data_IF_461410426000
#
_entry.id   IF_461410426000
#
_cell.length_a   1.000
_cell.length_b   1.000
_cell.length_c   1.000
_cell.angle_alpha   90.00
_cell.angle_beta   90.00
_cell.angle_gamma   90.00
#
_symmetry.space_group_name_H-M   'P 1'
#
loop_
_entity.id
_entity.type
_entity.pdbx_description
1 polymer ?
#
# COMPACT_ATOMS: atom_id res chain seq x y z
N UNK A 1 12.64 27.88 -4.53
CA UNK A 1 11.74 28.00 -5.03
C UNK A 1 11.75 27.67 -6.65
N UNK A 2 11.13 26.06 -6.44
CA UNK A 2 11.47 25.17 -7.60
C UNK A 2 9.94 25.75 -8.13
N UNK A 3 10.00 25.97 -9.26
CA UNK A 3 8.85 26.27 -9.82
C UNK A 3 7.72 24.63 -10.64
N UNK A 4 7.02 24.17 -9.92
CA UNK A 4 6.90 23.05 -10.20
C UNK A 4 5.65 23.71 -11.30
N UNK A 5 5.92 22.58 -12.30
CA UNK A 5 4.98 23.00 -14.07
C UNK A 5 3.33 22.96 -13.19
N UNK A 6 2.92 24.37 -13.81
CA UNK A 6 1.23 24.11 -13.65
C UNK A 6 0.56 23.43 -14.27
N UNK A 7 -0.21 22.72 -13.52
CA UNK A 7 -1.00 22.23 -14.01
C UNK A 7 -1.20 20.66 -13.16
N UNK A 8 -0.53 20.21 -12.59
CA UNK A 8 -0.83 17.93 -11.65
C UNK A 8 -1.41 18.88 -10.04
N UNK A 9 -1.60 18.75 -9.85
CA UNK A 9 -2.33 18.69 -8.38
C UNK A 9 -2.68 17.27 -7.86
N UNK A 10 -1.12 17.17 -7.28
CA UNK A 10 -1.21 15.71 -7.39
C UNK A 10 -1.62 14.86 -5.79
N UNK A 11 -2.73 16.00 -4.76
CA UNK A 11 -3.24 15.95 -3.94
C UNK A 11 -4.60 15.02 -3.85
N UNK A 12 -5.17 14.46 -5.61
CA UNK A 12 -6.38 14.02 -5.53
C UNK A 12 -6.36 13.36 -6.44
N UNK A 13 -4.96 12.52 -6.80
CA UNK A 13 -5.11 11.36 -8.12
C UNK A 13 -5.76 10.12 -7.60
N UNK A 14 -7.17 9.37 -7.74
CA UNK A 14 -7.56 8.34 -8.26
C UNK A 14 -6.91 7.83 -8.60
N UNK A 15 -6.16 6.68 -7.76
CA UNK A 15 -5.40 5.81 -8.23
C UNK A 15 -6.20 4.19 -8.21
N UNK A 16 -6.57 3.73 -9.48
CA UNK A 16 -7.17 2.32 -8.97
C UNK A 16 -5.70 1.21 -8.99
N UNK A 17 -5.84 0.43 -8.03
CA UNK A 17 -5.08 -0.69 -7.81
C UNK A 17 -5.69 -2.04 -7.52
N UNK A 18 -5.76 -2.56 -8.56
CA UNK A 18 -6.50 -4.13 -8.09
C UNK A 18 -5.24 -4.96 -7.73
N UNK A 19 -5.92 -5.92 -6.59
CA UNK A 19 -5.11 -6.49 -5.53
C UNK A 19 -5.73 -8.29 -5.78
N UNK A 20 -4.95 -9.06 -5.70
CA UNK A 20 -5.79 -10.37 -5.08
C UNK A 20 -4.85 -10.82 -3.92
N UNK A 21 -5.43 -11.66 -2.71
CA UNK A 21 -5.16 -12.00 -2.05
C UNK A 21 -5.44 -13.95 -1.68
N UNK A 22 -4.58 -14.36 -0.89
CA UNK A 22 -4.79 -15.18 -1.00
C UNK A 22 -4.38 -16.33 0.63
N UNK A 23 -5.44 -16.07 1.03
CA UNK A 23 -5.38 -16.69 2.60
C UNK A 23 -5.12 -18.51 2.69
N UNK A 24 -3.51 -18.75 3.45
CA UNK A 24 -3.12 -19.43 3.62
C UNK A 24 -3.57 -20.47 5.38
N UNK A 25 -3.36 -21.56 5.51
CA UNK A 25 -3.29 -21.84 6.74
C UNK A 25 -2.38 -21.39 7.52
N UNK A 26 -2.51 -21.22 9.18
CA UNK A 26 -2.08 -20.26 10.37
C UNK A 26 -2.39 -19.07 9.98
N UNK A 27 -3.45 -18.49 9.55
CA UNK A 27 -3.86 -17.00 9.73
C UNK A 27 -2.93 -16.18 8.74
N UNK A 28 -2.16 -17.08 7.69
CA UNK A 28 -1.22 -16.33 6.75
C UNK A 28 -1.96 -15.51 5.65
N UNK A 29 -2.03 -14.68 5.16
CA UNK A 29 -2.15 -14.32 4.28
C UNK A 29 -1.50 -13.43 3.17
N UNK A 30 -1.35 -14.22 1.56
CA UNK A 30 -0.36 -13.03 0.61
C UNK A 30 -1.15 -12.46 0.14
N UNK A 31 -0.50 -11.15 -0.52
CA UNK A 31 -1.36 -10.61 -1.48
C UNK A 31 -0.31 -9.78 -2.38
N UNK A 32 -0.96 -9.82 -3.65
CA UNK A 32 -0.19 -9.59 -5.10
C UNK A 32 -1.36 -8.11 -5.31
N UNK A 33 -0.48 -6.89 -6.02
CA UNK A 33 -1.08 -5.93 -6.18
C UNK A 33 -0.83 -5.29 -7.07
N UNK A 34 -1.25 -4.69 -8.16
CA UNK A 34 -0.73 -4.19 -9.24
C UNK A 34 -1.75 -3.62 -10.43
N UNK A 35 -1.07 -2.04 -10.60
CA UNK A 35 -1.81 -1.79 -12.12
C UNK A 35 -1.17 -2.38 -13.17
N UNK A 36 -1.65 -2.29 -14.37
CA UNK A 36 -0.82 -2.51 -15.99
C UNK A 36 -0.46 -1.47 -16.19
N UNK A 37 0.49 -1.67 -16.92
CA UNK A 37 1.52 -0.90 -17.43
C UNK A 37 0.17 0.40 -18.48
N UNK A 38 0.03 1.29 -17.80
CA UNK A 38 -0.75 2.74 -18.60
C UNK A 38 0.61 3.80 -19.15
N UNK A 39 0.11 3.52 -20.72
CA UNK A 39 1.46 4.18 -21.84
C UNK A 39 0.52 5.91 -21.55
N UNK A 40 1.27 6.59 -20.82
CA UNK A 40 0.71 7.82 -21.04
C UNK A 40 1.46 8.69 -21.89
N UNK A 41 1.11 9.11 -23.32
CA UNK A 41 1.41 10.37 -24.07
C UNK A 41 2.33 11.08 -23.39
N UNK A 42 2.19 11.94 -21.86
CA UNK A 42 2.88 13.21 -21.67
C UNK A 42 3.86 12.42 -20.37
N UNK A 43 3.68 11.11 -19.80
CA UNK A 43 4.77 10.66 -18.81
C UNK A 43 5.07 9.27 -19.11
N UNK A 44 5.16 9.01 -20.42
CA UNK A 44 5.62 7.59 -20.53
C UNK A 44 4.78 6.27 -19.68
N UNK A 45 5.37 5.13 -19.53
CA UNK A 45 5.01 4.17 -19.12
C UNK A 45 5.06 4.23 -17.94
N UNK A 46 3.62 3.82 -17.26
CA UNK A 46 4.01 4.17 -15.24
C UNK A 46 3.18 2.39 -15.11
N UNK A 47 4.01 1.79 -14.55
CA UNK A 47 3.49 0.37 -13.45
C UNK A 47 3.95 0.83 -12.04
N UNK A 48 2.86 -0.03 -11.75
CA UNK A 48 3.18 -0.26 -10.15
C UNK A 48 2.53 -2.08 -10.08
N UNK A 49 3.75 -2.65 -9.05
CA UNK A 49 3.30 -3.84 -8.62
C UNK A 49 3.61 -3.85 -6.98
N UNK A 50 3.26 -4.89 -6.31
CA UNK A 50 3.26 -4.99 -4.65
C UNK A 50 2.79 -5.86 -4.20
N UNK A 51 3.52 -6.84 -4.02
CA UNK A 51 3.83 -8.13 -2.68
C UNK A 51 3.70 -7.86 -1.43
N UNK A 52 3.38 -9.40 -1.11
CA UNK A 52 3.84 -9.17 0.20
C UNK A 52 2.86 -10.01 1.56
N UNK A 53 3.20 -10.11 2.51
CA UNK A 53 2.20 -11.13 3.43
C UNK A 53 2.01 -10.50 4.44
N UNK A 54 0.89 -11.51 5.36
CA UNK A 54 0.50 -10.62 6.38
C UNK A 54 0.27 -12.24 7.18
N UNK A 55 0.65 -11.87 8.59
CA UNK A 55 0.34 -13.32 9.79
C UNK A 55 -0.65 -12.48 10.81
N UNK A 56 -1.55 -13.44 11.10
CA UNK A 56 -2.42 -13.18 12.51
C UNK A 56 -1.71 -14.08 13.37
N UNK A 57 -1.57 -12.93 14.78
CA UNK A 57 -1.02 -13.03 15.91
C UNK A 57 -1.51 -13.65 16.81
N UNK A 58 -3.08 -13.87 16.81
CA UNK A 58 -3.92 -14.31 17.91
C UNK A 58 -3.44 -15.94 18.18
N UNK A 59 -3.22 -16.36 17.26
CA UNK A 59 -3.01 -18.22 17.45
C UNK A 59 -1.35 -17.85 18.65
N UNK A 60 -0.57 -17.37 18.82
CA UNK A 60 0.37 -17.49 19.30
C UNK A 60 0.19 -15.97 21.01
N UNK A 61 -1.04 -15.89 21.06
CA UNK A 61 -1.15 -15.42 22.37
C UNK A 61 -2.68 -16.39 22.77
N UNK A 62 -2.52 -17.09 23.99
CA UNK A 62 -2.95 -18.28 24.77
C UNK A 62 -4.46 -17.25 25.24
N UNK A 63 -4.46 -16.41 24.92
CA UNK A 63 -5.98 -15.92 25.20
C UNK A 63 -7.44 -15.60 24.62
N UNK A 64 -8.30 -17.04 24.51
CA UNK A 64 -9.40 -16.90 23.91
C UNK A 64 -10.43 -16.32 24.72
N UNK A 65 -10.32 -14.87 25.14
CA UNK A 65 -11.04 -13.63 25.10
C UNK A 65 -11.39 -13.31 24.06
N UNK A 66 -12.79 -13.77 23.77
CA UNK A 66 -13.34 -12.68 22.66
C UNK A 66 -13.68 -11.87 22.57
N UNK A 67 -13.04 -10.44 24.05
CA UNK A 67 -13.36 -9.37 23.97
C UNK A 67 -11.99 -8.54 23.25
N UNK A 68 -10.92 -9.32 22.82
CA UNK A 68 -9.41 -8.90 22.20
C UNK A 68 -9.71 -8.68 21.09
N UNK A 69 -9.14 -8.04 20.32
CA UNK A 69 -8.53 -7.69 18.95
C UNK A 69 -8.03 -8.50 18.33
N UNK A 70 -8.20 -8.86 17.31
CA UNK A 70 -7.37 -9.50 16.43
C UNK A 70 -6.54 -8.55 15.90
N UNK A 71 -5.01 -9.37 16.48
CA UNK A 71 -3.72 -8.79 15.80
C UNK A 71 -3.12 -9.61 14.78
N UNK A 72 -2.51 -8.52 13.66
CA UNK A 72 -1.68 -8.96 12.80
C UNK A 72 -0.32 -8.02 12.74
N UNK A 73 0.69 -8.85 11.58
CA UNK A 73 1.92 -7.83 11.23
C UNK A 73 1.60 -8.49 9.82
N UNK A 74 2.22 -7.27 8.79
CA UNK A 74 2.34 -7.01 7.62
C UNK A 74 3.75 -6.59 7.40
N UNK A 75 4.13 -7.58 5.99
CA UNK A 75 5.45 -7.00 4.96
C UNK A 75 4.78 -7.04 4.15
N UNK A 76 5.05 -5.53 3.34
CA UNK A 76 4.92 -5.58 1.73
C UNK A 76 6.02 -4.55 1.19
N UNK A 77 6.66 -5.07 -0.33
CA UNK A 77 7.14 -4.65 -1.13
C UNK A 77 6.67 -3.73 -2.25
N UNK A 78 6.79 -2.47 -2.80
CA UNK A 78 5.82 -2.33 -4.02
C UNK A 78 7.23 -1.37 -4.77
N UNK A 79 7.18 -2.00 -6.03
CA UNK A 79 7.64 -1.09 -6.89
C UNK A 79 7.28 -0.13 -7.89
N UNK A 80 7.66 0.89 -7.75
CA UNK A 80 6.88 1.85 -8.79
C UNK A 80 7.87 1.98 -9.73
N UNK A 81 7.53 2.27 -10.98
CA UNK A 81 8.46 2.46 -12.76
C UNK A 81 7.81 3.70 -13.24
N UNK A 82 8.34 4.50 -13.34
CA UNK A 82 7.71 6.18 -14.30
C UNK A 82 9.20 6.15 -15.70
N UNK A 83 8.64 5.68 -16.77
CA UNK A 83 9.41 5.10 -17.74
C UNK A 83 10.54 5.12 -17.27
N UNK A 84 11.75 5.07 -17.91
CA UNK A 84 12.64 4.53 -18.18
C UNK A 84 14.02 5.64 -16.79
N UNK A 85 13.04 6.50 -16.62
CA UNK A 85 13.79 7.36 -15.44
C UNK A 85 13.43 7.48 -14.25
N UNK A 86 12.45 6.70 -13.43
CA UNK A 86 12.47 6.52 -12.15
C UNK A 86 11.77 5.36 -11.91
N UNK A 87 12.45 4.58 -11.01
CA UNK A 87 12.57 3.26 -10.41
C UNK A 87 12.55 4.12 -8.73
N UNK A 88 11.34 3.48 -8.14
CA UNK A 88 11.16 3.56 -7.03
C UNK A 88 10.57 2.47 -6.09
N UNK A 89 11.31 2.02 -4.64
CA UNK A 89 10.71 1.09 -4.34
C UNK A 89 10.09 0.94 -2.67
N UNK A 90 9.06 0.60 -2.21
CA UNK A 90 8.85 1.32 -1.17
C UNK A 90 8.55 0.10 -0.40
N UNK A 91 8.97 -0.01 1.03
CA UNK A 91 9.07 -0.77 1.81
C UNK A 91 8.12 -1.18 3.06
N UNK A 92 7.29 -1.77 3.73
CA UNK A 92 6.02 -1.63 4.95
C UNK A 92 6.60 -2.60 5.31
N UNK A 93 6.80 -2.37 6.74
CA UNK A 93 6.23 -3.08 8.21
C UNK A 93 5.38 -2.58 8.35
N UNK A 94 4.26 -3.44 8.83
CA UNK A 94 2.97 -3.26 9.99
C UNK A 94 2.46 -3.67 10.61
N UNK A 95 1.87 -3.48 11.63
CA UNK A 95 1.09 -4.26 12.84
C UNK A 95 -0.15 -3.28 12.78
N UNK A 96 -1.22 -4.55 13.15
CA UNK A 96 -2.44 -3.75 12.83
C UNK A 96 -3.54 -5.02 13.77
N UNK A 97 -4.47 -4.05 14.78
CA UNK A 97 -5.89 -4.48 15.12
C UNK A 97 -6.56 -4.23 14.88
N UNK A 98 -7.52 -5.29 14.89
CA UNK A 98 -9.29 -5.38 14.04
C UNK A 98 -9.78 -6.13 15.39
N UNK A 99 -11.07 -5.61 15.23
CA UNK A 99 -12.41 -6.02 15.71
C UNK A 99 -13.39 -6.43 15.02
N UNK A 100 -13.94 -7.44 14.90
CA UNK A 100 -15.70 -7.70 14.33
C UNK A 100 -16.48 -7.21 15.16
N UNK A 101 -17.56 -6.46 14.34
CA UNK A 101 -18.16 -6.08 15.18
C UNK A 101 -19.45 -6.48 14.21
N UNK A 102 -20.46 -7.61 14.27
CA UNK A 102 -21.32 -8.02 13.33
C UNK A 102 -20.80 -8.50 11.99
N UNK A 103 -21.39 -7.67 11.04
CA UNK A 103 -21.05 -6.98 9.57
C UNK A 103 -19.77 -5.78 9.23
N UNK A 104 -19.77 -5.12 10.24
CA UNK A 104 -18.83 -4.27 10.39
C UNK A 104 -17.42 -5.35 11.24
N UNK A 105 -16.11 -4.41 10.88
CA UNK A 105 -14.76 -4.86 11.30
C UNK A 105 -14.06 -3.21 11.00
N UNK A 106 -13.69 -2.96 12.76
CA UNK A 106 -12.99 -1.77 12.64
C UNK A 106 -11.84 -1.70 12.88
N UNK A 107 -10.88 -1.65 12.19
CA UNK A 107 -9.24 -1.59 12.56
C UNK A 107 -8.38 -0.65 12.09
N UNK A 108 -7.44 -0.90 13.01
CA UNK A 108 -6.32 0.53 13.68
C UNK A 108 -4.93 -0.11 13.82
N UNK A 109 -3.72 0.55 13.10
CA UNK A 109 -2.33 -0.03 12.97
C UNK A 109 -1.79 1.09 12.82
N UNK A 110 -0.30 0.43 12.90
CA UNK A 110 0.99 1.34 12.73
C UNK A 110 2.42 0.87 12.06
N UNK A 111 2.16 1.80 10.93
CA UNK A 111 3.65 0.96 10.09
C UNK A 111 4.96 1.99 9.72
N UNK A 112 5.56 1.02 9.56
CA UNK A 112 7.15 2.32 9.59
C UNK A 112 7.38 1.86 7.82
N UNK A 113 7.77 2.49 6.72
CA UNK A 113 7.68 2.77 5.43
C UNK A 113 8.95 3.25 5.59
N UNK A 114 9.99 2.37 4.04
CA UNK A 114 11.45 2.81 3.82
C UNK A 114 10.86 3.03 2.00
N UNK A 115 11.42 3.85 1.85
CA UNK A 115 11.44 4.46 0.66
C UNK A 115 13.09 4.37 -0.43
N UNK A 116 13.26 3.89 -1.27
CA UNK A 116 14.21 4.49 -2.38
C UNK A 116 13.80 4.71 -3.46
N UNK A 117 14.37 5.67 -4.19
CA UNK A 117 13.66 6.01 -5.12
C UNK A 117 15.25 6.19 -6.17
N UNK A 118 15.31 5.82 -7.28
CA UNK A 118 16.37 5.69 -8.36
C UNK A 118 16.17 6.43 -9.70
N UNK A 119 17.01 7.61 -10.05
CA UNK A 119 16.30 8.08 -10.85
C UNK A 119 17.36 8.28 -11.91
N UNK A 120 17.33 7.88 -13.06
CA UNK A 120 18.71 8.00 -14.26
C UNK A 120 17.88 8.77 -15.32
N UNK A 121 18.90 9.04 -15.86
CA UNK A 121 18.43 10.26 -17.07
C UNK A 121 19.15 10.46 -17.90
N UNK A 122 19.83 10.59 -19.12
CA UNK A 122 20.67 11.16 -20.25
C UNK A 122 20.19 12.65 -20.71
N UNK A 123 21.20 13.42 -19.87
CA UNK A 123 21.09 14.69 -20.82
C UNK A 123 21.03 14.88 -22.43
N UNK A 124 20.92 15.70 -22.79
CA UNK A 124 21.11 16.14 -24.89
C UNK A 124 22.41 16.21 -24.97
N UNK A 125 23.28 16.25 -24.05
CA UNK A 125 24.75 16.43 -24.60
C UNK A 125 25.22 14.41 -24.16
N UNK A 126 24.53 13.57 -24.11
CA UNK A 126 25.05 12.09 -23.97
C UNK A 126 25.33 12.08 -22.68
N UNK A 127 25.25 12.96 -21.89
CA UNK A 127 25.54 12.39 -20.25
C UNK A 127 24.81 11.90 -19.14
N UNK A 128 25.18 10.45 -19.01
CA UNK A 128 23.90 10.00 -18.31
C UNK A 128 24.14 10.48 -16.64
N UNK A 129 23.25 11.07 -16.19
CA UNK A 129 23.07 11.10 -14.78
C UNK A 129 21.99 10.40 -14.00
N UNK A 130 23.10 9.87 -13.10
CA UNK A 130 22.00 8.71 -11.79
C UNK A 130 22.44 9.15 -10.64
N UNK A 131 21.62 8.83 -10.13
CA UNK A 131 21.18 9.20 -8.15
C UNK A 131 19.63 8.58 -7.43
N UNK A 132 20.80 8.05 -6.83
CA UNK A 132 19.42 7.57 -5.66
C UNK A 132 19.34 8.55 -4.39
N UNK A 133 17.56 8.86 -4.24
CA UNK A 133 17.52 9.43 -2.97
C UNK A 133 16.45 8.53 -2.36
N UNK A 134 17.38 8.48 -0.75
CA UNK A 134 17.03 7.54 0.13
C UNK A 134 15.52 8.15 1.24
N UNK A 135 14.34 7.82 0.83
CA UNK A 135 13.67 8.88 1.53
C UNK A 135 13.66 7.71 3.48
N UNK A 136 13.47 8.99 4.31
CA UNK A 136 13.31 8.32 5.63
C UNK A 136 12.50 7.36 6.24
N UNK A 137 12.76 6.82 6.97
CA UNK A 137 11.98 5.71 7.53
C UNK A 137 10.45 6.98 8.12
N UNK A 138 9.42 6.53 7.58
CA UNK A 138 8.21 7.25 7.91
C UNK A 138 7.38 6.47 8.79
N UNK A 139 6.92 7.02 9.39
CA UNK A 139 5.88 6.48 10.47
C UNK A 139 4.15 6.75 10.07
N UNK A 140 3.65 5.60 9.76
CA UNK A 140 2.17 5.77 9.29
C UNK A 140 0.81 5.31 10.23
N UNK A 141 0.53 5.92 10.25
CA UNK A 141 -0.72 5.24 11.27
C UNK A 141 -2.46 4.97 10.25
N UNK A 142 -3.08 4.06 10.31
CA UNK A 142 -3.94 3.51 9.71
C UNK A 142 -5.10 3.61 10.76
N UNK A 143 -6.35 3.80 10.27
CA UNK A 143 -8.26 3.93 10.96
C UNK A 143 -8.79 3.34 9.91
N UNK A 144 -9.55 2.59 9.87
CA UNK A 144 -10.40 2.16 8.31
C UNK A 144 -11.65 1.06 9.14
N UNK A 145 -12.22 1.04 8.47
CA UNK A 145 -13.59 -0.02 8.61
C UNK A 145 -13.87 -0.88 7.60
N UNK A 146 -14.61 -2.27 7.71
CA UNK A 146 -14.42 -2.66 6.32
C UNK A 146 -15.88 -3.74 6.53
N UNK A 147 -16.82 -3.61 5.78
CA UNK A 147 -18.03 -4.08 5.74
C UNK A 147 -17.84 -5.38 4.96
N UNK A 148 -18.61 -6.23 5.52
CA UNK A 148 -18.49 -7.60 4.56
C UNK A 148 -20.21 -7.87 4.48
N UNK A 149 -20.53 -8.29 3.31
CA UNK A 149 -21.88 -8.58 3.32
C UNK A 149 -21.96 -9.65 1.51
N UNK A 150 -22.21 -11.07 2.66
CA UNK A 150 -21.78 -12.41 1.51
C UNK A 150 -20.58 -12.46 1.35
N UNK A 151 -20.82 -12.04 0.04
CA UNK A 151 -19.08 -12.28 -0.86
C UNK A 151 -18.65 -11.39 -1.01
N UNK A 152 -19.17 -9.69 -0.73
CA UNK A 152 -18.36 -8.39 -1.17
C UNK A 152 -17.55 -8.15 -0.23
N UNK A 153 -16.64 -7.30 -0.02
CA UNK A 153 -16.21 -6.40 1.39
C UNK A 153 -16.33 -5.05 0.67
N UNK A 154 -16.82 -4.27 1.46
CA UNK A 154 -16.22 -2.51 1.34
C UNK A 154 -15.38 -2.29 2.55
N UNK A 155 -14.36 -1.51 2.57
CA UNK A 155 -13.40 -0.86 2.59
C UNK A 155 -13.29 0.69 2.97
N UNK A 156 -13.23 1.48 3.62
CA UNK A 156 -12.55 2.76 3.74
C UNK A 156 -11.57 2.38 4.41
N UNK A 157 -10.61 3.55 4.58
CA UNK A 157 -9.68 3.42 5.61
C UNK A 157 -9.03 5.01 5.04
N UNK A 158 -8.25 5.64 6.43
CA UNK A 158 -7.21 6.76 6.37
C UNK A 158 -6.32 6.82 6.94
N UNK A 159 -5.11 6.79 6.21
CA UNK A 159 -4.01 6.72 6.84
C UNK A 159 -3.07 8.31 6.62
N UNK A 160 -2.51 8.40 8.21
CA UNK A 160 -2.11 9.79 8.35
C UNK A 160 -0.28 9.12 8.13
N UNK A 161 0.36 10.02 7.69
CA UNK A 161 1.50 10.10 7.96
C UNK A 161 2.54 11.37 7.14
N UNK A 162 3.60 11.27 6.82
CA UNK A 162 3.58 12.67 5.83
C UNK A 162 2.54 13.47 4.66
N UNK A 163 2.42 12.54 4.59
CA UNK A 163 1.12 12.81 3.67
C UNK A 163 -0.28 11.66 3.61
N UNK A 164 -1.34 12.80 3.76
CA UNK A 164 -2.54 12.07 4.09
C UNK A 164 -3.50 11.45 2.75
N UNK A 165 -3.93 10.11 3.32
CA UNK A 165 -4.68 9.54 2.41
C UNK A 165 -5.96 8.91 2.68
N UNK A 166 -6.96 8.66 1.84
CA UNK A 166 -8.53 8.18 1.51
C UNK A 166 -8.09 7.05 1.10
N UNK A 167 -8.32 5.93 1.35
CA UNK A 167 -8.54 4.55 0.46
C UNK A 167 -9.93 4.29 0.58
N UNK A 168 -10.86 3.59 -0.69
CA UNK A 168 -11.74 2.94 -0.62
C UNK A 168 -11.80 1.69 -1.69
N UNK A 169 -11.94 0.46 -1.13
CA UNK A 169 -11.69 -0.35 -1.64
C UNK A 169 -13.27 -1.41 -1.88
N UNK A 170 -12.92 -1.98 -2.78
CA UNK A 170 -14.31 -3.40 -2.85
C UNK A 170 -13.79 -4.81 -3.41
N UNK A 171 -13.66 -5.27 -2.27
CA UNK A 171 -12.85 -6.96 -2.59
C UNK A 171 -13.75 -7.98 -2.72
N UNK A 172 -13.88 -8.77 -3.49
CA UNK A 172 -14.74 -10.12 -3.46
C UNK A 172 -13.95 -11.77 -3.05
N UNK A 173 -14.68 -12.02 -2.46
CA UNK A 173 -13.74 -13.21 -1.71
C UNK A 173 -14.87 -14.16 -1.52
N UNK A 174 -14.56 -15.63 -1.90
CA UNK A 174 -14.74 -16.51 -1.89
C UNK A 174 -14.19 -17.88 -0.95
N UNK A 175 -14.92 -18.45 0.40
CA UNK A 175 -14.87 -19.03 1.32
C UNK A 175 -15.05 -20.57 1.13
#
# INVERSE_FOLDING_TARGET
>A
NILTPVGFDFSNLPTLMPSVSIGLPYDIELTLRGAPEIDSEDIGKVSFIGYGAKIGLNRFIPMDIGVLPRLSVGYYINTLKVGDIIDAESTILNIQASKKLLFLTVYGGYGIESTTVDIDYTHDDGTDVSFTVDGKNENRFLVGARMKMLFFSFNVDYNVGEYNAINAGLSFSFR
#
